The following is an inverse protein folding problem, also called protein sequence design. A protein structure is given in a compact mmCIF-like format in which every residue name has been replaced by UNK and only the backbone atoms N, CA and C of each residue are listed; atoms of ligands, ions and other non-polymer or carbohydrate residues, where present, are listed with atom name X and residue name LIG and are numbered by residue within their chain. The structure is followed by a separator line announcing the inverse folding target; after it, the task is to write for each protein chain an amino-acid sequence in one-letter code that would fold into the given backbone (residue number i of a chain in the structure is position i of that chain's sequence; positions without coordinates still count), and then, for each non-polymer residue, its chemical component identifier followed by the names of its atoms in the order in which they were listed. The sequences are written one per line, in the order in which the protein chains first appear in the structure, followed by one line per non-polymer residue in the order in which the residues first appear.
data_IF_135851990378
#
_entry.id   IF_135851990378
#
_cell.length_a   1.000
_cell.length_b   1.000
_cell.length_c   1.000
_cell.angle_alpha   90.00
_cell.angle_beta   90.00
_cell.angle_gamma   90.00
#
_symmetry.space_group_name_H-M   'P 1'
#
loop_
_entity.id
_entity.type
_entity.pdbx_description
1 polymer ?
#
# COMPACT_ATOMS: atom_id res chain seq x y z
N UNK A 1 -18.41 2.66 6.21
CA UNK A 1 -18.97 3.52 5.18
C UNK A 1 -20.16 2.58 4.58
N UNK A 2 -21.34 3.32 5.38
CA UNK A 2 -23.08 2.50 4.93
C UNK A 2 -23.34 4.19 4.78
N UNK A 3 -24.61 3.86 3.69
CA UNK A 3 -25.21 4.53 2.77
C UNK A 3 -26.36 4.30 2.55
N UNK A 4 -27.34 4.96 2.73
CA UNK A 4 -28.65 4.24 2.38
C UNK A 4 -28.79 4.25 1.16
N UNK A 5 -29.42 3.37 0.42
CA UNK A 5 -29.79 3.04 -0.76
C UNK A 5 -31.49 2.56 -0.96
N UNK A 6 -32.07 3.14 -0.82
CA UNK A 6 -33.64 3.23 -0.82
C UNK A 6 -34.35 2.19 0.51
N UNK A 7 -33.70 3.11 1.59
CA UNK A 7 -33.74 2.87 2.99
C UNK A 7 -33.24 1.47 3.37
N UNK A 8 -32.87 0.85 3.03
CA UNK A 8 -31.97 0.06 3.45
C UNK A 8 -30.33 0.10 3.79
N UNK A 9 -29.89 -0.02 4.62
CA UNK A 9 -28.42 0.36 5.21
C UNK A 9 -27.62 -0.84 4.02
N UNK A 10 -26.99 -0.38 3.57
CA UNK A 10 -26.38 -1.17 2.33
C UNK A 10 -24.50 -0.99 2.73
N UNK A 11 -23.93 -2.12 3.16
CA UNK A 11 -23.02 -1.92 3.72
C UNK A 11 -22.15 -2.14 1.95
N UNK A 12 -20.93 -0.90 1.75
CA UNK A 12 -19.81 -0.78 0.70
C UNK A 12 -19.33 -2.02 0.05
N UNK A 13 -18.92 -2.43 1.31
CA UNK A 13 -17.81 -3.49 1.37
C UNK A 13 -18.09 -4.86 1.05
N UNK A 14 -19.12 -4.77 2.22
CA UNK A 14 -20.32 -6.42 1.32
C UNK A 14 -20.81 -6.38 -0.03
N UNK A 15 -21.30 -5.20 -0.83
CA UNK A 15 -21.83 -5.29 -2.31
C UNK A 15 -20.32 -5.38 -3.07
N UNK A 16 -19.24 -4.58 -2.75
CA UNK A 16 -18.11 -5.03 -3.60
C UNK A 16 -17.56 -6.35 -3.50
N UNK A 17 -17.27 -7.18 -2.28
CA UNK A 17 -17.18 -8.48 -2.36
C UNK A 17 -18.12 -9.20 -2.60
N UNK A 18 -19.62 -9.45 -2.62
CA UNK A 18 -20.58 -10.37 -3.15
C UNK A 18 -20.71 -10.28 -4.62
N UNK A 19 -20.48 -8.97 -5.01
CA UNK A 19 -19.70 -8.74 -6.87
C UNK A 19 -18.40 -9.09 -7.36
N UNK A 20 -17.50 -9.50 -6.27
CA UNK A 20 -16.36 -9.64 -6.62
C UNK A 20 -16.42 -11.37 -6.97
N UNK A 21 -17.34 -11.73 -5.70
CA UNK A 21 -17.23 -13.49 -5.91
C UNK A 21 -18.26 -13.98 -7.16
N UNK A 22 -19.14 -13.16 -7.40
CA UNK A 22 -19.98 -13.56 -8.59
C UNK A 22 -19.41 -13.17 -10.00
N UNK A 23 -18.68 -11.90 -10.23
CA UNK A 23 -17.24 -12.13 -11.38
C UNK A 23 -16.33 -13.06 -11.27
N UNK A 24 -16.13 -13.73 -9.94
CA UNK A 24 -14.72 -14.85 -9.93
C UNK A 24 -15.73 -16.12 -10.43
N UNK A 25 -16.85 -16.56 -10.06
CA UNK A 25 -17.50 -17.56 -10.84
C UNK A 25 -17.81 -17.40 -12.39
N UNK A 26 -18.58 -16.19 -12.71
CA UNK A 26 -18.66 -15.96 -13.75
C UNK A 26 -17.55 -16.45 -15.12
N UNK A 27 -16.37 -15.88 -14.37
CA UNK A 27 -15.28 -15.99 -15.46
C UNK A 27 -14.36 -17.32 -14.92
N UNK A 28 -14.46 -18.15 -14.40
CA UNK A 28 -14.22 -18.99 -13.31
C UNK A 28 -15.04 -20.40 -13.09
N UNK A 29 -16.16 -20.51 -13.96
CA UNK A 29 -17.08 -21.31 -13.56
C UNK A 29 -16.99 -23.29 -13.21
N UNK A 30 -15.67 -23.13 -13.23
CA UNK A 30 -15.66 -24.68 -12.99
C UNK A 30 -14.25 -24.82 -11.80
N UNK A 31 -14.01 -23.42 -11.42
CA UNK A 31 -12.96 -23.19 -10.93
C UNK A 31 -11.33 -23.92 -10.47
N UNK A 32 -11.12 -24.09 -12.21
CA UNK A 32 -9.63 -24.50 -12.78
C UNK A 32 -9.15 -23.79 -12.92
N UNK A 33 -8.86 -22.18 -12.62
CA UNK A 33 -8.27 -21.20 -12.51
C UNK A 33 -7.69 -21.27 -11.37
N UNK A 34 -5.91 -21.17 -10.51
CA UNK A 34 -5.82 -19.90 -9.91
C UNK A 34 -6.51 -18.88 -9.53
N UNK A 35 -6.91 -18.27 -8.76
CA UNK A 35 -7.19 -16.86 -8.27
C UNK A 35 -6.10 -16.05 -7.31
N UNK A 36 -5.82 -15.10 -7.69
CA UNK A 36 -5.09 -14.27 -6.88
C UNK A 36 -5.46 -12.66 -7.10
N UNK A 37 -5.82 -12.60 -5.26
CA UNK A 37 -6.32 -10.95 -5.28
C UNK A 37 -5.15 -10.41 -4.76
N UNK A 38 -5.09 -9.10 -5.19
CA UNK A 38 -3.85 -7.94 -5.01
C UNK A 38 -4.43 -7.22 -3.66
N UNK A 39 -4.42 -7.00 -2.60
CA UNK A 39 -4.70 -5.84 -1.56
C UNK A 39 -3.37 -4.85 -0.62
N UNK A 40 -4.50 -4.34 0.18
CA UNK A 40 -3.02 -3.54 0.37
C UNK A 40 -2.67 -3.77 1.67
N UNK A 41 -3.62 -4.94 2.30
CA UNK A 41 -3.10 -5.46 3.81
C UNK A 41 -4.41 -5.15 5.03
N UNK A 42 -5.25 -4.40 4.44
CA UNK A 42 -6.26 -4.21 5.78
C UNK A 42 -6.92 -5.57 6.22
N UNK A 43 -6.28 -5.65 7.38
CA UNK A 43 -7.30 -6.94 7.92
C UNK A 43 -8.58 -8.07 7.65
N UNK A 44 -9.42 -6.65 7.79
CA UNK A 44 -10.90 -6.65 8.06
C UNK A 44 -11.08 -7.03 6.02
N UNK A 45 -10.36 -6.19 5.52
CA UNK A 45 -11.07 -6.80 4.48
C UNK A 45 -10.26 -8.44 3.56
N UNK A 46 -9.18 -8.69 4.48
CA UNK A 46 -8.76 -9.89 4.00
C UNK A 46 -9.21 -11.34 4.75
N UNK A 47 -10.02 -10.84 6.10
CA UNK A 47 -10.89 -11.87 6.92
C UNK A 47 -12.40 -12.31 6.01
N UNK A 48 -12.81 -10.86 5.28
CA UNK A 48 -13.74 -11.23 4.33
C UNK A 48 -13.59 -11.56 3.27
N UNK A 49 -12.18 -11.46 2.69
CA UNK A 49 -12.31 -12.32 1.25
C UNK A 49 -12.28 -13.61 1.63
N UNK A 50 -11.34 -13.81 2.35
CA UNK A 50 -11.47 -15.03 2.50
C UNK A 50 -12.14 -15.91 2.96
N UNK A 51 -13.45 -15.21 3.59
CA UNK A 51 -15.03 -16.01 4.06
C UNK A 51 -15.76 -16.24 2.84
N UNK A 52 -15.70 -15.63 1.92
CA UNK A 52 -16.15 -15.38 0.62
C UNK A 52 -15.79 -16.34 -0.64
N UNK A 53 -14.84 -16.57 -0.59
CA UNK A 53 -13.93 -16.93 -1.47
C UNK A 53 -13.13 -17.64 -1.06
N UNK A 54 -13.06 -18.98 -0.76
CA UNK A 54 -12.04 -20.14 0.11
C UNK A 54 -10.98 -20.36 -1.52
N UNK A 55 -9.74 -20.08 -1.06
CA UNK A 55 -9.02 -20.85 -2.36
C UNK A 55 -8.72 -19.65 -3.32
N UNK A 56 -9.06 -18.17 -2.88
CA UNK A 56 -8.42 -17.08 -3.52
C UNK A 56 -6.71 -17.24 -2.63
N UNK A 57 -5.91 -16.63 -3.76
CA UNK A 57 -4.25 -16.47 -3.18
C UNK A 57 -4.31 -14.78 -3.03
N UNK A 58 -3.98 -14.60 -1.87
CA UNK A 58 -3.80 -12.87 -1.39
C UNK A 58 -2.33 -12.52 -1.62
N UNK A 59 -2.52 -11.35 -2.59
CA UNK A 59 -1.48 -10.73 -2.44
C UNK A 59 -1.05 -9.55 -2.30
N UNK A 60 -0.18 -8.99 -1.22
CA UNK A 60 0.19 -7.36 -0.74
C UNK A 60 0.39 -6.68 -1.74
N UNK A 61 -0.31 -5.69 -1.64
CA UNK A 61 0.22 -4.43 -2.75
C UNK A 61 1.57 -3.78 -2.32
N UNK A 62 2.40 -3.95 -3.16
CA UNK A 62 3.86 -3.63 -2.75
C UNK A 62 4.14 -2.48 -2.70
N UNK A 63 3.11 -0.77 -3.37
CA UNK A 63 2.59 0.15 -3.68
C UNK A 63 2.59 1.10 -2.67
N UNK A 64 1.67 -0.02 -1.40
CA UNK A 64 0.99 -0.03 -0.21
C UNK A 64 2.80 -0.08 0.61
N UNK A 65 3.25 -1.15 0.99
CA UNK A 65 4.13 -1.11 0.93
C UNK A 65 5.24 -0.29 1.14
N UNK A 66 5.39 0.00 -0.20
CA UNK A 66 6.02 1.37 0.00
C UNK A 66 6.27 2.47 0.44
N UNK A 67 4.53 3.05 0.24
CA UNK A 67 4.47 3.81 1.51
C UNK A 67 4.76 3.98 2.59
N UNK A 68 4.54 2.85 3.31
CA UNK A 68 4.74 2.31 4.77
C UNK A 68 5.89 2.13 5.30
N UNK A 69 7.31 1.93 4.29
CA UNK A 69 8.30 1.93 4.33
C UNK A 69 8.83 3.63 4.34
N UNK A 70 8.16 4.22 3.50
CA UNK A 70 9.01 5.63 3.00
C UNK A 70 8.08 6.53 4.61
N UNK A 71 7.56 6.01 5.39
CA UNK A 71 6.67 6.54 6.84
C UNK A 71 7.85 6.34 7.73
N UNK A 72 8.28 4.82 7.47
CA UNK A 72 9.09 4.32 8.24
C UNK A 72 10.56 5.18 8.52
N UNK A 73 10.72 5.39 6.81
CA UNK A 73 12.37 6.09 6.87
C UNK A 73 12.28 7.35 7.54
N UNK A 74 11.09 7.98 7.51
CA UNK A 74 11.23 9.65 8.02
C UNK A 74 10.93 9.53 9.19
N UNK A 75 10.60 8.81 10.13
CA UNK A 75 10.73 8.77 11.67
C UNK A 75 12.55 8.60 11.90
N UNK A 76 13.33 7.93 11.32
CA UNK A 76 15.03 7.75 11.59
C UNK A 76 15.71 8.78 10.51
N UNK A 77 15.45 9.11 9.30
CA UNK A 77 15.85 10.36 8.77
C UNK A 77 14.86 11.12 7.70
N UNK A 78 15.89 12.72 7.30
CA UNK A 78 15.14 13.65 6.76
C UNK A 78 14.79 13.15 5.50
N UNK A 79 13.34 14.00 4.81
CA UNK A 79 12.64 14.02 3.91
C UNK A 79 13.23 14.14 2.84
N UNK A 80 13.55 13.73 1.65
CA UNK A 80 13.73 13.97 0.33
C UNK A 80 15.92 13.36 0.79
N UNK A 81 16.31 13.09 1.77
CA UNK A 81 17.80 12.72 2.34
C UNK A 81 17.90 11.38 1.24
N UNK A 82 19.37 11.23 0.84
CA UNK A 82 19.67 10.04 0.29
C UNK A 82 19.97 9.04 1.59
N UNK A 83 19.81 9.39 2.75
CA UNK A 83 19.94 7.99 4.02
C UNK A 83 18.19 7.30 3.75
N UNK A 84 17.92 8.07 3.49
CA UNK A 84 15.71 7.67 3.40
C UNK A 84 16.13 6.75 2.08
N UNK A 85 16.38 7.11 1.10
CA UNK A 85 16.14 6.71 -0.19
C UNK A 85 17.24 5.41 0.13
N UNK A 86 17.96 5.29 0.85
CA UNK A 86 19.09 3.79 0.71
C UNK A 86 18.23 3.11 2.23
N UNK A 87 17.25 3.50 2.88
CA UNK A 87 16.80 3.11 3.94
C UNK A 87 15.63 1.94 3.13
N UNK A 88 15.17 2.88 2.57
CA UNK A 88 13.43 2.00 1.86
C UNK A 88 14.04 1.29 0.53
N UNK A 89 15.08 1.33 -0.13
CA UNK A 89 16.02 1.10 -0.99
C UNK A 89 15.92 -0.54 -0.58
N UNK A 90 16.82 -0.71 0.49
CA UNK A 90 17.72 -1.76 1.33
C UNK A 90 16.28 -2.88 1.83
N UNK A 91 15.35 -2.43 2.42
CA UNK A 91 14.15 -2.52 2.95
C UNK A 91 13.63 -3.48 2.27
N UNK A 92 12.78 -3.04 1.22
CA UNK A 92 11.91 -3.24 0.22
C UNK A 92 13.10 -4.46 -0.92
N UNK A 93 14.12 -4.34 -1.24
CA UNK A 93 14.76 -5.48 -1.51
C UNK A 93 14.89 -6.42 -0.57
N UNK A 94 15.18 -6.62 0.53
CA UNK A 94 14.89 -7.56 1.73
C UNK A 94 13.10 -8.09 1.72
N UNK A 95 12.00 -7.26 1.98
CA UNK A 95 10.96 -8.07 1.83
C UNK A 95 10.82 -8.62 0.45
N UNK A 96 11.23 -8.20 -0.88
CA UNK A 96 11.29 -8.70 -2.10
C UNK A 96 11.73 -10.49 -2.20
N UNK A 97 12.98 -10.64 -1.31
CA UNK A 97 13.46 -11.81 -0.86
C UNK A 97 13.21 -12.63 0.29
N UNK A 98 11.91 -12.26 0.53
CA UNK A 98 10.86 -13.00 1.55
C UNK A 98 11.76 -12.51 3.19
N UNK A 99 12.58 -11.46 3.04
CA UNK A 99 13.04 -11.51 4.41
C UNK A 99 12.19 -10.87 5.44
N UNK A 100 10.72 -11.31 5.47
CA UNK A 100 10.31 -10.31 6.12
C UNK A 100 10.37 -10.61 7.59
N UNK A 101 10.14 -11.41 8.56
CA UNK A 101 10.50 -11.40 9.75
C UNK A 101 11.85 -10.66 10.23
N UNK A 102 13.21 -10.43 9.45
CA UNK A 102 14.57 -9.94 9.61
C UNK A 102 13.48 -8.24 9.66
N UNK A 103 13.06 -8.15 8.65
CA UNK A 103 12.99 -6.20 8.41
C UNK A 103 11.71 -6.12 9.21
N UNK A 104 10.68 -6.83 9.98
CA UNK A 104 9.88 -6.56 11.12
C UNK A 104 10.99 -6.20 12.24
N UNK A 105 11.29 -7.10 12.65
CA UNK A 105 12.23 -7.38 13.46
C UNK A 105 13.54 -6.11 13.83
N UNK A 106 13.98 -5.73 12.39
CA UNK A 106 15.00 -4.34 12.59
C UNK A 106 14.39 -3.31 12.89
N UNK A 107 13.09 -2.77 12.52
CA UNK A 107 12.10 -1.94 12.33
C UNK A 107 11.77 -1.38 13.69
N UNK A 108 11.30 -2.76 14.68
CA UNK A 108 11.44 -2.66 16.14
C UNK A 108 12.46 -2.54 17.01
N UNK A 109 13.56 -2.86 16.23
CA UNK A 109 14.94 -2.80 17.31
C UNK A 109 14.96 -1.03 17.01
N UNK A 110 15.04 -0.36 15.99
CA UNK A 110 15.66 0.87 15.66
C UNK A 110 14.12 1.94 16.44
N UNK A 111 13.28 1.51 16.64
CA UNK A 111 12.36 2.25 17.40
C UNK A 111 12.52 2.20 18.60
N UNK A 112 13.02 1.46 19.49
CA UNK A 112 13.28 1.49 20.82
C UNK A 112 14.50 2.21 20.80
N UNK A 113 15.71 1.51 19.93
CA UNK A 113 16.79 2.55 20.47
C UNK A 113 17.01 3.71 20.23
N UNK A 114 15.81 4.70 19.18
CA UNK A 114 16.13 5.87 19.19
C UNK A 114 14.71 6.87 20.25
N UNK A 115 14.25 5.79 20.94
CA UNK A 115 13.13 6.42 21.61
C UNK A 115 12.20 7.65 20.95
N UNK A 116 11.61 6.65 19.64
CA UNK A 116 10.58 7.04 18.69
C UNK A 116 9.16 6.87 19.82
N UNK A 117 8.89 8.23 20.61
CA UNK A 117 7.53 8.66 21.15
C UNK A 117 6.59 8.47 19.71
N UNK A 118 5.47 7.96 19.76
CA UNK A 118 4.35 7.88 18.71
C UNK A 118 3.59 9.48 18.73
N UNK A 119 4.17 10.17 17.47
CA UNK A 119 3.75 11.10 17.11
C UNK A 119 2.09 10.61 16.37
N UNK A 120 1.48 11.59 16.08
CA UNK A 120 0.88 11.18 14.87
C UNK A 120 1.23 10.87 13.82
N UNK A 121 0.92 10.10 13.00
CA UNK A 121 0.95 9.64 11.31
C UNK A 121 0.74 11.24 10.80
N UNK A 122 1.47 11.56 10.11
CA UNK A 122 1.63 12.43 9.27
C UNK A 122 1.57 11.85 7.95
N UNK A 123 0.46 11.54 7.17
CA UNK A 123 0.51 10.75 6.30
C UNK A 123 0.77 12.06 5.29
N UNK A 124 2.24 11.81 4.46
CA UNK A 124 2.77 12.83 3.58
C UNK A 124 1.43 13.06 2.24
N UNK A 125 1.28 14.10 1.89
CA UNK A 125 0.46 13.90 0.33
C UNK A 125 0.93 12.95 -0.36
N UNK A 126 -0.25 12.32 -0.90
CA UNK A 126 -0.18 11.34 -1.92
C UNK A 126 0.22 12.12 -3.46
N UNK A 127 1.60 12.67 -3.38
CA UNK A 127 2.57 13.31 -4.38
C UNK A 127 3.46 12.52 -5.61
N UNK A 128 2.92 11.92 -6.34
CA UNK A 128 3.86 11.40 -7.38
C UNK A 128 5.26 12.16 -7.45
N UNK A 129 6.46 11.55 -7.58
CA UNK A 129 7.31 12.41 -7.36
C UNK A 129 7.73 12.38 -9.14
N UNK A 130 6.97 14.08 -9.49
CA UNK A 130 6.89 14.29 -10.61
C UNK A 130 7.97 15.71 -10.56
N UNK A 131 9.04 15.56 -11.47
CA UNK A 131 9.70 16.49 -11.72
C UNK A 131 9.48 18.03 -11.43
N UNK A 132 10.91 19.07 -11.43
CA UNK A 132 10.70 20.06 -10.89
C UNK A 132 10.35 21.03 -12.01
N UNK A 133 9.43 22.07 -12.33
CA UNK A 133 9.37 22.57 -13.70
C UNK A 133 10.90 23.63 -13.78
N UNK A 134 11.11 23.35 -15.31
CA UNK A 134 12.61 23.99 -15.22
C UNK A 134 11.74 25.31 -15.60
N UNK A 135 12.92 26.16 -14.98
CA UNK A 135 12.25 27.56 -15.12
C UNK A 135 12.56 28.13 -16.90
N UNK A 136 11.32 28.81 -17.52
CA UNK A 136 11.34 28.62 -19.22
C UNK A 136 12.37 29.89 -19.39
N UNK A 137 14.07 29.45 -20.11
CA UNK A 137 14.29 30.93 -20.52
C UNK A 137 13.45 31.25 -21.77
N UNK A 138 13.50 33.19 -21.54
CA UNK A 138 13.02 33.67 -23.00
C UNK A 138 14.16 33.56 -23.79
N UNK A 139 13.90 32.93 -25.03
CA UNK A 139 14.30 33.26 -26.04
C UNK A 139 13.95 34.40 -26.66
N UNK A 140 15.16 35.18 -27.25
CA UNK A 140 14.52 36.59 -28.13
C UNK A 140 14.58 36.16 -29.22
N UNK A 141 13.77 37.52 -30.29
CA UNK A 141 13.21 36.96 -31.78
C UNK A 141 14.59 37.87 -32.39
N UNK A 142 15.03 37.56 -33.33
CA UNK A 142 15.67 38.39 -34.09
C UNK A 142 14.83 39.15 -35.11
N UNK A 143 15.69 40.43 -35.21
CA UNK A 143 15.47 41.74 -36.15
C UNK A 143 14.71 40.88 -37.30
#
# INVERSE_FOLDING_TARGET
MTRPIDGVEVNAKERIFAWLAEQVKLRNPRDRKPVACVMDGERALWNKLLALAPGIMCILDQFHVLERLWQAAHCFHPEGSDQAKAFVTDRLLRLLRGEVVYVIGGLKQMATKQVLRGGPLSVPPQGLCGSRPGSVGTVPLPH
#
